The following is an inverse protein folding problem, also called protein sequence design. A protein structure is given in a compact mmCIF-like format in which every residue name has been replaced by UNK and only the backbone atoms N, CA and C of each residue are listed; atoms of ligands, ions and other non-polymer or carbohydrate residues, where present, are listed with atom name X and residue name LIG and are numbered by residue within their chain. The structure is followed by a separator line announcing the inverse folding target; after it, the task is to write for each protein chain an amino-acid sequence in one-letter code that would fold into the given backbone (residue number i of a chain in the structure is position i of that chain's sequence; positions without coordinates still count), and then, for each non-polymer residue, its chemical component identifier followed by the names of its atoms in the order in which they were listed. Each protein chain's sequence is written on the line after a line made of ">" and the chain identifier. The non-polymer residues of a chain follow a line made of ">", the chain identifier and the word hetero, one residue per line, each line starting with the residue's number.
data_IF_982401483181
#
_entry.id   IF_982401483181
#
_cell.length_a   1.000
_cell.length_b   1.000
_cell.length_c   1.000
_cell.angle_alpha   90.00
_cell.angle_beta   90.00
_cell.angle_gamma   90.00
#
_symmetry.space_group_name_H-M   'P 1'
#
loop_
_entity.id
_entity.type
_entity.pdbx_description
1 polymer ?
#
# COMPACT_ATOMS: atom_id res chain seq x y z
N UNK A 1 -19.56 -31.59 -16.53
CA UNK A 1 -19.29 -31.19 -15.15
C UNK A 1 -20.55 -30.87 -14.07
N UNK A 2 -19.91 -31.35 -13.38
CA UNK A 2 -21.34 -31.32 -11.72
C UNK A 2 -21.31 -30.04 -11.96
N UNK A 3 -22.61 -29.47 -11.20
CA UNK A 3 -22.70 -28.33 -11.24
C UNK A 3 -22.69 -28.25 -9.65
N UNK A 4 -22.43 -26.67 -9.42
CA UNK A 4 -22.56 -26.48 -7.53
C UNK A 4 -23.64 -27.13 -7.04
N UNK A 5 -24.75 -26.82 -7.32
CA UNK A 5 -25.92 -27.69 -7.19
C UNK A 5 -25.82 -29.19 -6.24
N UNK A 6 -25.02 -30.01 -8.12
CA UNK A 6 -25.22 -31.42 -7.57
C UNK A 6 -23.89 -31.75 -6.45
N UNK A 7 -22.86 -31.09 -6.57
CA UNK A 7 -22.12 -30.58 -5.35
C UNK A 7 -22.04 -30.78 -4.05
N UNK A 8 -23.18 -29.47 -3.93
CA UNK A 8 -23.83 -29.06 -2.82
C UNK A 8 -24.75 -30.87 -2.66
N UNK A 9 -25.55 -31.04 -3.17
CA UNK A 9 -26.00 -32.24 -2.94
C UNK A 9 -25.51 -33.31 -2.66
N UNK A 10 -24.22 -33.94 -3.12
CA UNK A 10 -23.52 -35.08 -3.09
C UNK A 10 -22.56 -35.04 -1.68
N UNK A 11 -22.19 -33.69 -1.33
CA UNK A 11 -21.55 -33.73 0.21
C UNK A 11 -22.45 -33.15 1.02
N UNK A 12 -24.04 -33.64 1.33
CA UNK A 12 -24.41 -33.66 2.41
C UNK A 12 -25.21 -31.67 2.55
N UNK A 13 -24.56 -30.68 2.09
CA UNK A 13 -24.92 -29.79 2.66
C UNK A 13 -26.18 -29.33 2.30
N UNK A 14 -27.30 -29.56 3.23
CA UNK A 14 -28.81 -29.41 2.81
C UNK A 14 -29.14 -28.45 3.32
N UNK A 15 -28.08 -27.79 3.63
CA UNK A 15 -28.89 -26.10 4.24
C UNK A 15 -27.87 -25.04 3.00
N UNK A 16 -28.79 -23.76 2.51
CA UNK A 16 -28.09 -22.99 1.93
C UNK A 16 -27.12 -21.62 1.93
N UNK A 17 -26.56 -22.26 3.65
CA UNK A 17 -25.26 -21.43 3.63
C UNK A 17 -24.37 -22.47 4.77
N UNK A 18 -23.48 -21.77 4.04
CA UNK A 18 -21.84 -22.56 4.50
C UNK A 18 -21.40 -21.72 5.27
N UNK A 19 -21.01 -22.16 6.23
CA UNK A 19 -20.31 -22.11 7.73
C UNK A 19 -19.00 -22.40 7.57
N UNK A 20 -18.58 -21.16 8.02
CA UNK A 20 -16.47 -21.74 8.59
C UNK A 20 -16.39 -20.97 9.73
N UNK A 21 -15.25 -21.76 10.46
CA UNK A 21 -14.46 -21.19 11.78
C UNK A 21 -13.20 -20.67 11.30
N UNK A 22 -12.76 -19.55 11.62
CA UNK A 22 -11.47 -18.92 11.17
C UNK A 22 -10.29 -20.49 11.92
N UNK A 23 -9.11 -20.62 11.31
CA UNK A 23 -8.30 -21.53 11.92
C UNK A 23 -6.73 -21.01 12.80
N UNK A 24 -5.94 -21.61 13.26
CA UNK A 24 -5.08 -20.70 13.75
C UNK A 24 -4.20 -20.53 11.91
N UNK A 25 -4.05 -21.87 11.57
CA UNK A 25 -3.80 -21.16 10.43
C UNK A 25 -3.90 -20.42 8.82
N UNK A 26 -4.91 -19.56 9.14
CA UNK A 26 -5.99 -18.35 8.81
C UNK A 26 -4.93 -17.07 9.34
N UNK A 27 -5.00 -16.93 10.80
CA UNK A 27 -4.04 -15.94 11.18
C UNK A 27 -2.44 -16.14 10.88
N UNK A 28 -2.10 -17.21 10.61
CA UNK A 28 -0.74 -17.44 10.55
C UNK A 28 -0.21 -16.77 9.04
N UNK A 29 -1.30 -17.41 8.05
CA UNK A 29 -1.22 -16.84 7.01
C UNK A 29 -1.77 -15.26 6.77
N UNK A 30 -2.25 -14.78 7.42
CA UNK A 30 -3.00 -13.22 7.42
C UNK A 30 -1.02 -12.82 7.77
N UNK A 31 -0.83 -13.01 8.73
CA UNK A 31 0.42 -12.63 9.07
C UNK A 31 1.67 -12.48 8.59
N UNK A 32 2.20 -13.79 7.40
CA UNK A 32 2.97 -13.62 6.73
C UNK A 32 2.46 -12.60 5.48
N UNK A 33 1.38 -12.17 5.18
CA UNK A 33 1.10 -11.94 3.95
C UNK A 33 1.65 -10.01 4.64
N UNK A 34 0.91 -9.85 5.68
CA UNK A 34 1.32 -8.53 6.37
C UNK A 34 3.14 -8.37 6.52
N UNK A 35 3.38 -9.55 7.07
CA UNK A 35 4.92 -9.18 6.86
C UNK A 35 5.76 -8.54 5.55
N UNK A 36 5.08 -9.33 4.49
CA UNK A 36 5.48 -9.61 3.21
C UNK A 36 4.91 -7.94 2.50
N UNK A 37 3.88 -7.66 2.93
CA UNK A 37 3.57 -6.27 2.18
C UNK A 37 4.84 -5.20 3.36
N UNK A 38 5.35 -5.44 4.39
CA UNK A 38 6.08 -4.12 5.41
C UNK A 38 7.23 -4.58 3.81
N UNK A 39 7.87 -5.85 4.18
CA UNK A 39 8.97 -5.31 2.84
C UNK A 39 8.54 -4.87 2.24
N UNK A 40 7.89 -4.99 1.22
CA UNK A 40 7.31 -4.24 0.39
C UNK A 40 7.13 -2.68 0.02
N UNK A 41 6.84 -2.53 1.48
CA UNK A 41 6.98 -1.03 1.55
C UNK A 41 8.08 -0.18 2.00
N UNK A 42 9.07 -1.08 3.03
CA UNK A 42 10.04 -0.75 3.14
C UNK A 42 11.20 -0.76 1.81
N UNK A 43 11.39 -1.64 1.01
CA UNK A 43 11.58 -1.62 -0.75
C UNK A 43 11.13 -0.41 -1.22
N UNK A 44 9.48 -0.03 -1.38
CA UNK A 44 9.71 1.27 -2.26
C UNK A 44 10.07 2.14 -1.24
N UNK A 45 10.21 2.76 -0.10
CA UNK A 45 10.21 4.06 1.03
C UNK A 45 11.57 4.29 0.57
N UNK A 46 12.79 2.63 0.42
CA UNK A 46 14.05 3.44 0.04
C UNK A 46 14.07 3.26 -1.44
N UNK A 47 13.57 3.13 -2.38
CA UNK A 47 13.93 3.45 -3.29
C UNK A 47 13.51 4.62 -3.72
N UNK A 48 12.64 4.99 -3.03
CA UNK A 48 11.55 6.73 -3.08
C UNK A 48 12.89 7.35 -2.44
N UNK A 49 13.05 7.47 -1.33
CA UNK A 49 14.39 8.23 -0.44
C UNK A 49 15.28 8.36 -1.07
N UNK A 50 15.89 7.66 -2.04
CA UNK A 50 17.12 7.42 -2.92
C UNK A 50 17.03 8.83 -3.86
N UNK A 51 15.26 7.98 -4.86
CA UNK A 51 15.41 9.16 -5.76
C UNK A 51 15.68 10.73 -5.47
N UNK A 52 14.83 10.66 -4.19
CA UNK A 52 14.54 12.05 -3.58
C UNK A 52 15.82 12.56 -3.26
N UNK A 53 16.63 11.97 -2.71
CA UNK A 53 18.02 12.41 -2.34
C UNK A 53 18.98 12.60 -3.61
N UNK A 54 18.69 12.26 -4.30
CA UNK A 54 19.69 12.56 -5.75
C UNK A 54 18.83 13.80 -6.83
N UNK A 55 17.40 14.17 -6.48
CA UNK A 55 16.43 15.29 -6.74
C UNK A 55 16.90 16.55 -5.94
N UNK A 56 17.49 16.16 -4.84
CA UNK A 56 17.38 17.30 -3.81
C UNK A 56 19.26 17.81 -3.73
N UNK A 57 20.19 16.86 -4.24
CA UNK A 57 21.49 16.94 -4.30
C UNK A 57 21.60 17.99 -5.99
N UNK A 58 20.71 17.51 -7.03
CA UNK A 58 20.89 18.45 -8.44
C UNK A 58 20.03 19.48 -8.21
N UNK A 59 18.85 19.53 -7.28
CA UNK A 59 18.48 21.14 -6.89
C UNK A 59 19.88 21.85 -6.42
N UNK A 60 20.27 21.65 -5.04
CA UNK A 60 21.37 22.09 -4.59
C UNK A 60 22.62 22.53 -5.33
N UNK A 61 22.75 21.56 -6.20
CA UNK A 61 23.59 21.91 -7.52
C UNK A 61 23.35 23.30 -8.54
N UNK A 62 21.83 23.10 -8.83
CA UNK A 62 21.44 24.16 -9.56
C UNK A 62 21.87 25.56 -8.65
N UNK A 63 20.84 25.45 -7.79
CA UNK A 63 20.74 26.84 -6.79
C UNK A 63 22.01 27.14 -6.61
N UNK A 64 23.31 26.79 -6.33
CA UNK A 64 24.55 27.38 -6.66
C UNK A 64 24.88 27.84 -7.98
N UNK A 65 24.52 27.17 -8.70
CA UNK A 65 25.18 27.63 -10.13
C UNK A 65 24.19 28.34 -10.31
N UNK A 66 22.97 28.89 -9.97
CA UNK A 66 22.92 29.93 -10.56
C UNK A 66 22.50 31.07 -9.85
N UNK A 67 22.96 31.15 -8.99
CA UNK A 67 23.54 32.26 -7.74
C UNK A 67 25.02 32.53 -8.46
N UNK A 68 25.86 32.06 -9.54
CA UNK A 68 26.84 32.56 -10.07
C UNK A 68 26.45 32.98 -11.37
N UNK A 69 25.61 33.02 -11.94
CA UNK A 69 25.12 33.87 -12.69
C UNK A 69 23.78 34.72 -12.52
N UNK A 70 23.65 35.41 -13.15
CA UNK A 70 22.54 36.66 -13.07
C UNK A 70 21.61 36.54 -14.09
N UNK A 71 20.94 35.36 -14.14
CA UNK A 71 20.17 34.84 -14.77
C UNK A 71 18.35 34.49 -14.06
N UNK A 72 17.72 34.89 -15.08
CA UNK A 72 16.04 35.00 -14.48
C UNK A 72 15.89 33.64 -13.79
N UNK A 73 15.83 33.04 -12.86
CA UNK A 73 15.23 31.92 -12.56
C UNK A 73 13.46 32.11 -11.90
N UNK A 74 12.63 30.99 -13.11
CA UNK A 74 11.16 31.00 -12.56
C UNK A 74 10.83 30.98 -10.87
N UNK A 75 9.99 31.97 -10.57
CA UNK A 75 9.64 32.64 -9.71
C UNK A 75 9.18 31.08 -8.72
N UNK A 76 8.85 29.89 -9.26
CA UNK A 76 8.41 28.44 -8.76
C UNK A 76 9.81 28.17 -8.38
N UNK A 77 10.81 28.29 -9.05
CA UNK A 77 12.28 28.24 -8.14
C UNK A 77 13.08 28.05 -7.53
N UNK A 78 12.40 29.73 -7.27
CA UNK A 78 12.65 30.63 -5.88
C UNK A 78 12.55 30.33 -4.51
N UNK A 79 11.03 30.14 -5.07
CA UNK A 79 10.30 29.33 -3.50
C UNK A 79 11.32 28.07 -3.39
N UNK A 80 10.80 26.97 -4.31
CA UNK A 80 11.49 25.92 -3.81
C UNK A 80 13.38 26.10 -3.35
N UNK A 81 13.95 27.26 -4.30
CA UNK A 81 15.34 27.81 -3.73
C UNK A 81 15.52 27.75 -2.17
N UNK A 82 13.94 28.86 -1.43
CA UNK A 82 14.27 28.88 -0.44
C UNK A 82 14.41 26.93 0.53
N UNK A 83 13.65 26.34 -0.01
CA UNK A 83 12.86 25.11 1.02
C UNK A 83 14.46 24.56 1.17
N UNK A 84 14.65 24.15 -0.08
CA UNK A 84 16.28 23.29 -0.70
C UNK A 84 17.24 24.23 0.35
N UNK A 85 17.58 25.52 0.55
CA UNK A 85 18.67 26.09 1.62
C UNK A 85 18.10 25.58 2.71
N UNK A 86 16.95 25.61 3.61
CA UNK A 86 16.48 24.85 4.64
C UNK A 86 16.93 23.80 4.99
N UNK A 87 16.95 22.79 4.12
CA UNK A 87 17.09 21.58 3.89
C UNK A 87 18.62 20.87 4.12
N UNK A 88 19.26 22.11 3.21
CA UNK A 88 20.85 21.63 3.47
C UNK A 88 21.03 22.04 4.55
N UNK A 89 20.75 23.27 5.48
CA UNK A 89 21.22 23.55 6.82
C UNK A 89 20.62 22.45 7.62
N UNK A 90 19.71 21.80 7.51
CA UNK A 90 19.59 20.95 8.62
C UNK A 90 20.33 19.64 8.20
N UNK A 91 20.06 19.04 7.15
CA UNK A 91 21.31 17.77 6.53
C UNK A 91 22.59 18.48 6.93
N UNK A 92 23.25 19.39 6.97
CA UNK A 92 24.61 19.54 7.43
C UNK A 92 24.52 19.71 8.98
N UNK A 93 23.61 20.79 9.82
CA UNK A 93 23.35 20.07 11.37
C UNK A 93 23.42 19.08 11.64
N UNK A 94 22.43 18.46 11.16
CA UNK A 94 22.31 16.93 11.22
C UNK A 94 23.94 15.70 11.44
N UNK A 95 24.47 16.22 9.91
CA UNK A 95 25.62 15.14 9.41
C UNK A 95 26.77 15.83 10.60
N UNK A 96 26.87 17.12 10.76
CA UNK A 96 27.54 17.47 12.13
C UNK A 96 27.58 17.00 13.41
N UNK A 97 26.46 16.91 13.62
CA UNK A 97 26.11 16.35 14.86
C UNK A 97 26.69 14.72 15.26
N UNK A 98 26.15 14.20 13.75
CA UNK A 98 26.31 12.25 13.55
C UNK A 98 27.36 11.77 13.51
N UNK A 99 28.39 12.83 12.73
CA UNK A 99 29.48 12.17 12.03
C UNK A 99 29.06 11.56 11.18
N UNK A 100 27.77 11.87 10.53
CA UNK A 100 27.35 11.39 8.80
C UNK A 100 27.35 12.19 7.76
N UNK A 101 27.29 11.40 6.78
CA UNK A 101 27.19 12.19 5.31
C UNK A 101 26.42 12.98 4.95
N UNK A 102 26.33 14.26 4.35
CA UNK A 102 25.04 15.09 4.61
C UNK A 102 24.16 14.17 3.20
N UNK A 103 24.17 13.11 2.53
CA UNK A 103 23.60 12.52 1.54
C UNK A 103 23.09 11.55 2.07
N UNK A 104 23.41 10.61 3.31
CA UNK A 104 23.35 9.62 4.28
C UNK A 104 22.05 10.62 5.04
N UNK A 105 22.43 11.48 5.89
CA UNK A 105 21.21 12.32 6.29
C UNK A 105 20.09 12.14 5.43
N UNK A 106 20.48 12.74 4.47
CA UNK A 106 19.07 13.05 3.49
C UNK A 106 18.36 12.05 3.09
N UNK A 107 19.17 11.34 2.84
CA UNK A 107 18.50 9.82 2.31
C UNK A 107 17.32 9.28 3.62
N UNK A 108 18.10 9.58 5.07
CA UNK A 108 17.28 8.70 5.88
C UNK A 108 16.21 9.41 6.54
N UNK A 109 16.44 10.74 6.16
CA UNK A 109 14.95 11.58 6.61
C UNK A 109 14.14 11.79 5.62
N UNK A 110 14.52 12.04 4.57
CA UNK A 110 13.28 11.19 3.25
C UNK A 110 12.83 10.08 3.33
N UNK A 111 13.33 9.14 3.87
CA UNK A 111 12.95 7.72 4.55
C UNK A 111 11.94 8.04 5.17
N UNK A 112 12.73 8.39 6.64
CA UNK A 112 11.50 8.98 7.73
C UNK A 112 10.53 9.79 7.30
N UNK A 113 10.61 10.74 6.98
CA UNK A 113 9.32 11.44 6.56
C UNK A 113 8.40 10.62 5.47
N UNK A 114 8.44 9.93 4.94
CA UNK A 114 7.51 9.04 4.16
C UNK A 114 6.83 8.30 5.05
N UNK A 115 7.29 7.87 6.31
CA UNK A 115 6.75 6.93 7.39
C UNK A 115 6.19 7.73 8.70
N UNK A 116 7.14 8.85 9.18
CA UNK A 116 6.41 9.53 9.83
C UNK A 116 5.33 10.46 9.70
N UNK A 117 4.34 10.59 10.62
CA UNK A 117 3.57 11.77 9.96
C UNK A 117 2.62 11.90 9.36
N UNK A 118 2.43 10.66 8.33
CA UNK A 118 1.24 10.11 7.77
C UNK A 118 -0.16 9.59 8.27
N UNK A 119 -0.57 10.40 8.80
CA UNK A 119 -2.14 10.62 8.95
C UNK A 119 -2.86 10.63 7.70
N UNK A 120 -2.88 9.62 7.19
CA UNK A 120 -3.86 9.24 5.89
C UNK A 120 -5.14 9.01 6.67
N UNK A 121 -6.37 9.93 6.23
CA UNK A 121 -7.28 10.36 6.68
C UNK A 121 -8.21 9.24 6.44
N UNK A 122 -8.29 8.13 6.22
CA UNK A 122 -8.26 6.61 6.13
C UNK A 122 -8.04 5.54 6.76
N UNK A 123 -6.80 5.81 7.10
CA UNK A 123 -6.09 4.60 7.95
C UNK A 123 -6.29 5.36 8.88
N UNK A 124 -7.41 4.62 9.96
CA UNK A 124 -7.74 4.73 11.31
C UNK A 124 -6.72 4.48 12.59
N UNK A 125 -6.61 5.84 12.76
CA UNK A 125 -5.75 5.96 14.20
C UNK A 125 -4.54 4.74 14.87
N UNK A 126 -5.32 4.02 14.85
CA UNK A 126 -4.68 2.77 15.36
C UNK A 126 -4.15 1.80 14.12
N UNK A 127 -4.21 2.31 13.04
CA UNK A 127 -3.00 1.44 12.18
C UNK A 127 -1.72 2.11 11.34
N UNK A 128 -2.29 3.53 11.88
CA UNK A 128 -1.32 4.75 12.05
C UNK A 128 -0.24 4.33 12.53
N UNK A 129 -0.82 4.42 14.23
CA UNK A 129 0.40 4.19 15.19
C UNK A 129 0.74 2.59 14.93
N UNK A 130 0.36 1.42 14.39
CA UNK A 130 1.33 0.37 14.68
C UNK A 130 1.84 0.79 13.08
N UNK A 131 1.64 0.94 12.51
CA UNK A 131 2.47 1.15 10.58
C UNK A 131 3.69 2.27 11.44
N UNK A 132 3.77 2.90 12.48
CA UNK A 132 5.25 3.80 13.39
C UNK A 132 5.53 3.37 13.50
N UNK A 133 4.64 1.98 14.54
CA UNK A 133 6.00 1.68 15.88
C UNK A 133 6.78 0.28 15.16
N UNK A 134 5.95 0.19 14.01
CA UNK A 134 6.93 -0.91 13.06
C UNK A 134 8.27 -0.52 12.36
N UNK A 135 8.06 0.54 11.99
CA UNK A 135 8.98 1.25 11.48
C UNK A 135 9.89 1.66 12.35
N UNK A 136 9.59 1.91 13.74
CA UNK A 136 10.65 2.49 14.74
C UNK A 136 11.32 1.47 15.01
N UNK A 137 10.87 -0.03 15.00
CA UNK A 137 11.39 -0.99 15.57
C UNK A 137 12.76 -1.23 14.65
N UNK A 138 11.92 -1.35 13.66
CA UNK A 138 13.13 -1.58 12.19
C UNK A 138 14.33 -0.50 12.05
N UNK A 139 14.64 0.06 12.94
CA UNK A 139 15.17 1.22 12.74
C UNK A 139 17.23 0.74 13.12
N UNK A 140 18.13 0.77 12.35
CA UNK A 140 19.88 0.95 12.29
C UNK A 140 19.86 2.20 13.55
N UNK A 141 21.02 1.55 13.95
CA UNK A 141 21.69 2.67 15.14
C UNK A 141 21.78 3.76 14.20
N UNK A 142 22.30 4.19 13.02
CA UNK A 142 22.72 5.28 12.07
C UNK A 142 21.41 6.31 12.16
N UNK A 143 20.19 5.41 11.70
CA UNK A 143 18.77 5.83 11.20
C UNK A 143 18.26 6.42 12.48
N UNK A 144 18.28 6.31 13.30
CA UNK A 144 18.00 6.44 15.38
C UNK A 144 18.32 7.16 15.62
N UNK A 145 19.97 7.78 15.33
CA UNK A 145 20.55 8.79 15.52
C UNK A 145 20.37 10.07 15.01
N UNK A 146 19.74 9.96 13.89
CA UNK A 146 19.26 10.98 12.84
C UNK A 146 18.36 11.33 12.89
N UNK A 147 17.17 10.42 13.14
CA UNK A 147 15.60 10.84 13.68
C UNK A 147 15.96 11.43 15.00
N UNK A 148 16.66 10.75 16.01
CA UNK A 148 16.39 11.64 16.99
C UNK A 148 17.68 13.26 17.37
N UNK A 149 18.04 13.75 16.01
CA UNK A 149 18.92 14.81 15.54
C UNK A 149 18.04 15.93 14.64
N UNK A 150 16.30 15.03 14.50
CA UNK A 150 15.33 15.68 13.65
C UNK A 150 13.93 16.16 14.33
N UNK A 151 13.48 17.43 14.01
CA UNK A 151 12.59 17.72 14.74
C UNK A 151 11.27 17.21 13.75
N UNK A 152 9.74 16.75 14.38
CA UNK A 152 8.84 16.68 13.76
C UNK A 152 8.59 17.72 12.41
N UNK A 153 8.89 18.91 12.79
CA UNK A 153 8.46 19.99 12.10
C UNK A 153 9.60 20.06 10.66
N UNK A 154 10.73 19.12 10.89
CA UNK A 154 11.72 19.53 10.10
C UNK A 154 11.58 18.11 9.05
N UNK A 155 11.24 17.49 9.49
CA UNK A 155 10.54 15.78 9.17
C UNK A 155 9.37 15.86 8.07
N UNK A 156 8.48 17.32 8.97
CA UNK A 156 7.67 17.48 7.92
C UNK A 156 7.65 18.12 6.43
N UNK A 157 8.88 19.38 6.73
CA UNK A 157 10.03 19.90 5.71
C UNK A 157 10.14 18.96 4.36
N UNK A 158 10.94 17.79 4.90
CA UNK A 158 11.42 16.87 4.30
C UNK A 158 10.29 16.22 3.25
N UNK A 159 9.36 16.01 4.24
CA UNK A 159 7.86 15.50 3.36
C UNK A 159 7.36 16.15 2.40
N UNK A 160 7.24 17.49 2.68
CA UNK A 160 6.38 18.76 1.57
C UNK A 160 7.55 18.80 0.14
N UNK A 161 8.83 18.88 0.68
CA UNK A 161 9.76 18.95 -1.02
C UNK A 161 9.53 17.60 -1.46
N UNK A 162 9.26 16.28 -1.13
CA UNK A 162 9.26 15.46 -1.32
C UNK A 162 8.00 14.98 -2.29
N UNK A 163 7.09 15.38 -1.80
CA UNK A 163 5.42 15.54 -2.42
C UNK A 163 5.87 16.79 -3.53
N UNK A 164 6.04 17.62 -2.62
CA UNK A 164 5.75 18.64 -4.23
C UNK A 164 6.93 18.40 -5.59
N UNK A 165 8.08 18.45 -5.32
CA UNK A 165 8.79 17.55 -6.54
C UNK A 165 8.39 16.11 -7.14
N UNK A 166 7.87 15.59 -6.59
CA UNK A 166 6.98 13.94 -7.11
C UNK A 166 5.79 14.43 -7.91
N UNK A 167 5.52 15.54 -7.93
CA UNK A 167 3.90 16.18 -8.22
C UNK A 167 4.45 17.32 -9.81
N UNK A 168 5.28 18.19 -9.65
CA UNK A 168 5.91 18.66 -9.96
C UNK A 168 7.08 18.48 -11.05
N UNK A 169 6.61 18.41 -12.42
CA UNK A 169 7.39 17.88 -13.47
C UNK A 169 8.50 18.82 -14.19
N UNK A 170 7.97 20.13 -13.82
CA UNK A 170 9.28 21.64 -13.67
C UNK A 170 10.21 21.85 -13.19
N UNK A 171 9.94 21.19 -11.85
CA UNK A 171 11.24 20.77 -10.93
C UNK A 171 12.61 19.85 -11.59
N UNK A 172 11.95 18.91 -12.33
CA UNK A 172 13.20 18.02 -13.10
C UNK A 172 13.47 18.94 -13.99
N UNK A 173 13.13 20.02 -15.13
CA UNK A 173 13.57 20.25 -16.30
C UNK A 173 14.10 21.33 -15.56
N UNK A 174 14.36 21.93 -14.65
CA UNK A 174 15.30 23.68 -13.89
C UNK A 174 16.18 22.58 -13.81
N UNK A 175 16.31 21.30 -12.81
CA UNK A 175 17.55 20.86 -12.20
C UNK A 175 18.44 19.87 -13.50
N UNK A 176 17.76 19.12 -14.41
CA UNK A 176 18.19 18.59 -15.33
C UNK A 176 19.32 19.17 -16.22
N UNK A 177 20.56 18.35 -16.98
CA UNK A 177 21.00 19.03 -17.72
C UNK A 177 20.89 18.53 -19.56
N UNK A 178 19.52 18.04 -19.69
CA UNK A 178 19.12 18.30 -20.72
C UNK A 178 17.78 17.45 -20.58
N UNK A 179 16.44 17.25 -21.73
CA UNK A 179 15.39 17.28 -21.85
C UNK A 179 15.42 15.38 -21.60
N UNK A 180 16.36 14.61 -22.03
CA UNK A 180 16.25 13.45 -21.50
C UNK A 180 16.38 12.79 -20.12
N UNK A 181 17.40 13.60 -19.14
CA UNK A 181 17.87 13.37 -18.42
C UNK A 181 16.39 14.39 -17.32
N UNK A 182 16.09 15.07 -17.80
CA UNK A 182 14.33 15.90 -16.69
C UNK A 182 13.32 14.44 -17.19
N UNK A 183 13.07 13.85 -18.05
CA UNK A 183 11.93 12.75 -18.66
C UNK A 183 12.28 11.74 -17.25
N UNK A 184 13.44 11.04 -17.79
CA UNK A 184 13.78 10.22 -16.84
C UNK A 184 13.57 10.67 -15.27
N UNK A 185 14.15 11.90 -14.80
CA UNK A 185 14.08 12.04 -13.42
C UNK A 185 12.50 12.51 -12.84
N UNK A 186 11.87 12.90 -13.87
CA UNK A 186 10.34 12.91 -13.16
C UNK A 186 9.49 11.69 -13.63
N UNK A 187 10.06 10.87 -14.37
CA UNK A 187 9.31 9.83 -14.44
C UNK A 187 9.66 8.40 -12.85
N UNK A 188 11.14 8.99 -12.70
CA UNK A 188 11.26 8.26 -11.49
C UNK A 188 10.90 8.71 -10.08
N UNK A 189 10.75 10.05 -9.74
CA UNK A 189 9.95 10.98 -9.08
C UNK A 189 8.45 10.30 -8.63
N UNK A 190 8.08 10.51 -9.86
CA UNK A 190 6.35 10.14 -9.72
C UNK A 190 6.18 8.46 -9.74
N UNK A 191 6.82 7.61 -10.31
CA UNK A 191 6.92 6.14 -9.93
C UNK A 191 7.05 5.76 -8.98
N UNK A 192 8.41 6.21 -8.31
CA UNK A 192 8.89 5.81 -6.65
C UNK A 192 7.84 6.10 -5.99
N UNK A 193 7.11 7.13 -6.03
CA UNK A 193 5.98 8.23 -4.94
C UNK A 193 4.99 7.30 -5.07
N UNK A 194 4.09 7.32 -6.31
CA UNK A 194 3.47 6.32 -6.36
C UNK A 194 3.52 4.52 -6.14
N UNK A 195 4.54 4.42 -6.09
CA UNK A 195 4.68 2.76 -5.84
C UNK A 195 4.89 2.97 -4.20
N UNK A 196 5.79 4.02 -3.78
CA UNK A 196 5.48 4.05 -1.88
C UNK A 196 4.14 3.96 -1.76
N UNK A 197 3.49 4.89 -2.12
CA UNK A 197 1.96 4.89 -1.41
C UNK A 197 1.40 3.70 -1.67
N UNK A 198 1.06 3.12 -2.66
CA UNK A 198 0.82 1.70 -3.20
C UNK A 198 1.33 1.31 -2.23
N UNK A 199 2.43 0.57 -1.87
CA UNK A 199 2.91 -0.78 -0.80
C UNK A 199 2.29 0.04 0.76
N UNK A 200 2.15 1.27 0.62
CA UNK A 200 1.93 1.66 2.17
C UNK A 200 0.51 1.12 1.92
N UNK A 201 -0.72 1.67 1.14
CA UNK A 201 -1.17 1.28 1.07
C UNK A 201 -2.41 -0.58 1.07
N UNK A 202 -1.03 -1.15 0.60
CA UNK A 202 -1.04 -2.77 0.37
C UNK A 202 -0.92 -3.07 1.89
N UNK A 203 -0.14 -2.18 2.66
CA UNK A 203 0.11 -2.90 4.13
C UNK A 203 -0.66 -2.48 5.02
N UNK A 204 -1.48 -1.25 4.85
CA UNK A 204 -2.54 -0.98 5.57
C UNK A 204 -3.73 -1.95 5.85
N UNK A 205 -4.13 -2.13 4.55
CA UNK A 205 -5.09 -3.32 3.61
C UNK A 205 -4.91 -4.84 4.80
N UNK A 206 -3.47 -4.97 4.35
CA UNK A 206 -3.25 -6.56 5.22
C UNK A 206 -2.79 -6.73 6.34
N UNK A 207 -2.90 -5.29 7.21
CA UNK A 207 -3.21 -5.37 8.25
C UNK A 207 -4.16 -5.01 9.09
N UNK A 208 -4.88 -4.47 8.36
CA UNK A 208 -6.56 -4.46 8.65
C UNK A 208 -7.10 -5.68 8.56
N UNK A 209 -7.37 -6.61 7.36
CA UNK A 209 -7.55 -8.47 7.23
C UNK A 209 -6.82 -9.16 8.46
N UNK A 210 -5.54 -9.51 8.97
CA UNK A 210 -5.18 -9.75 9.73
C UNK A 210 -5.64 -9.64 11.15
N UNK A 211 -5.88 -8.34 11.31
CA UNK A 211 -6.55 -8.17 12.97
C UNK A 211 -8.02 -8.66 12.61
N UNK A 212 -8.38 -8.05 11.51
CA UNK A 212 -10.43 -8.79 11.12
C UNK A 212 -10.41 -10.80 11.68
N UNK A 213 -9.22 -11.30 10.46
CA UNK A 213 -8.83 -12.83 10.81
C UNK A 213 -8.98 -12.64 12.51
N UNK A 214 -7.36 -12.60 12.92
CA UNK A 214 -7.57 -12.51 14.68
C UNK A 214 -8.09 -12.17 15.57
N UNK A 215 -9.54 -11.43 15.28
CA UNK A 215 -10.49 -10.91 16.33
C UNK A 215 -11.17 -12.33 16.09
N UNK A 216 -11.59 -12.63 15.13
CA UNK A 216 -12.87 -13.74 14.43
C UNK A 216 -12.20 -15.39 15.22
N UNK A 217 -10.80 -15.51 15.55
CA UNK A 217 -10.42 -16.46 15.61
C UNK A 217 -10.47 -16.60 16.98
N UNK A 218 -9.85 -15.36 18.05
CA UNK A 218 -9.83 -15.74 19.32
C UNK A 218 -11.81 -15.67 19.94
N UNK A 219 -12.65 -15.05 18.96
CA UNK A 219 -13.76 -14.91 19.57
C UNK A 219 -14.67 -16.39 18.88
N UNK A 220 -13.88 -17.45 18.32
CA UNK A 220 -14.44 -18.35 17.91
C UNK A 220 -15.90 -17.94 16.69
N UNK A 221 -15.73 -17.52 16.03
CA UNK A 221 -16.83 -16.59 15.07
C UNK A 221 -17.06 -17.40 13.86
N UNK A 222 -18.77 -17.92 13.81
CA UNK A 222 -18.82 -18.27 12.67
C UNK A 222 -18.88 -17.91 11.36
N UNK A 223 -18.39 -17.48 10.53
CA UNK A 223 -18.72 -17.08 9.64
C UNK A 223 -19.97 -17.45 8.40
N UNK A 224 -20.70 -17.16 8.14
CA UNK A 224 -22.26 -17.77 7.58
C UNK A 224 -22.51 -17.26 6.13
N UNK A 225 -22.06 -17.67 4.95
CA UNK A 225 -22.59 -17.36 3.67
C UNK A 225 -23.73 -18.15 3.16
N UNK A 226 -24.99 -17.17 3.05
CA UNK A 226 -25.82 -17.73 2.19
C UNK A 226 -25.44 -18.07 0.91
N UNK A 227 -25.32 -19.32 0.13
CA UNK A 227 -24.71 -20.00 -1.33
C UNK A 227 -26.21 -19.52 -2.25
N UNK A 228 -27.56 -19.73 -1.63
CA UNK A 228 -28.53 -20.12 -2.67
C UNK A 228 -29.28 -18.75 -3.17
N UNK A 229 -29.44 -18.41 -2.16
CA UNK A 229 -30.17 -16.99 -2.09
C UNK A 229 -29.28 -15.72 -2.97
N UNK A 230 -28.06 -15.70 -2.40
CA UNK A 230 -27.24 -14.93 -3.70
C UNK A 230 -26.27 -15.55 -4.74
N UNK A 231 -27.03 -14.97 -6.28
CA UNK A 231 -26.16 -15.33 -6.98
C UNK A 231 -24.61 -14.90 -7.41
N UNK A 232 -24.14 -13.91 -6.54
CA UNK A 232 -22.73 -13.91 -6.33
C UNK A 232 -22.33 -14.91 -5.83
N UNK A 233 -22.54 -15.47 -4.63
CA UNK A 233 -22.17 -16.26 -3.29
C UNK A 233 -22.28 -17.90 -4.35
N UNK A 234 -23.43 -17.73 -5.08
CA UNK A 234 -23.32 -19.30 -5.75
C UNK A 234 -21.90 -19.35 -6.72
N UNK A 235 -21.96 -18.27 -7.37
CA UNK A 235 -21.08 -18.33 -8.68
C UNK A 235 -19.12 -18.43 -8.33
N UNK A 236 -19.38 -17.48 -6.99
CA UNK A 236 -18.19 -17.80 -6.61
C UNK A 236 -18.01 -19.05 -5.85
N UNK A 237 -18.68 -19.53 -5.15
CA UNK A 237 -18.65 -21.41 -4.47
C UNK A 237 -18.78 -22.33 -5.47
N UNK A 238 -19.02 -21.72 -6.31
CA UNK A 238 -19.19 -23.16 -7.82
C UNK A 238 -16.92 -22.78 -8.55
N UNK A 239 -17.22 -21.45 -8.59
CA UNK A 239 -15.64 -21.13 -9.39
C UNK A 239 -14.43 -21.92 -8.54
N UNK A 240 -14.50 -21.51 -7.06
CA UNK A 240 -13.38 -22.12 -6.35
C UNK A 240 -13.87 -23.65 -5.90
N UNK A 241 -14.57 -24.57 -5.55
CA UNK A 241 -15.03 -25.41 -6.09
C UNK A 241 -14.22 -26.15 -7.24
N UNK A 242 -14.57 -25.59 -8.35
CA UNK A 242 -13.74 -25.94 -9.39
C UNK A 242 -12.34 -25.38 -9.46
N UNK A 243 -12.11 -24.83 -8.73
CA UNK A 243 -10.50 -24.09 -8.77
C UNK A 243 -9.47 -24.81 -8.31
N UNK A 244 -10.12 -25.13 -6.77
CA UNK A 244 -9.50 -25.95 -5.55
C UNK A 244 -9.74 -27.44 -5.39
N UNK A 245 -10.36 -27.31 -6.24
CA UNK A 245 -10.86 -29.01 -5.88
C UNK A 245 -12.00 -29.72 -5.27
N UNK A 246 -12.61 -28.98 -4.06
CA UNK A 246 -13.25 -29.29 -3.44
C UNK A 246 -14.43 -27.96 -2.82
N UNK A 247 -15.44 -28.60 -1.76
CA UNK A 247 -16.17 -27.20 -1.60
C UNK A 247 -15.79 -26.96 -0.26
N UNK A 248 -14.92 -27.57 0.11
CA UNK A 248 -14.09 -27.06 1.74
C UNK A 248 -13.16 -26.44 1.21
N UNK A 249 -12.39 -25.65 0.10
CA UNK A 249 -11.16 -25.05 -0.16
C UNK A 249 -12.21 -23.87 -0.37
N UNK A 250 -13.70 -24.03 -1.55
CA UNK A 250 -14.40 -22.82 -2.09
C UNK A 250 -14.73 -22.47 -1.01
N UNK A 251 -15.53 -22.93 0.29
CA UNK A 251 -16.17 -22.20 1.51
C UNK A 251 -15.17 -21.75 2.26
N UNK A 252 -13.97 -22.07 2.67
CA UNK A 252 -12.60 -21.26 2.76
C UNK A 252 -12.64 -20.04 2.11
N UNK A 253 -12.39 -19.82 0.89
CA UNK A 253 -11.63 -18.87 0.25
C UNK A 253 -13.20 -17.63 0.14
N UNK A 254 -14.43 -18.32 0.21
CA UNK A 254 -15.80 -17.36 0.79
C UNK A 254 -15.72 -16.84 2.00
N UNK A 255 -14.90 -17.35 2.76
CA UNK A 255 -14.70 -17.21 4.20
C UNK A 255 -13.93 -15.77 4.15
N UNK A 256 -12.88 -16.32 3.46
CA UNK A 256 -11.67 -14.86 3.10
C UNK A 256 -12.23 -14.19 3.07
N UNK A 257 -12.75 -14.31 1.75
CA UNK A 257 -13.25 -13.12 1.04
C UNK A 257 -14.24 -11.97 2.31
N UNK A 258 -15.07 -12.76 2.66
CA UNK A 258 -16.21 -11.98 3.34
C UNK A 258 -15.18 -11.31 4.47
N UNK A 259 -14.44 -12.26 4.85
CA UNK A 259 -13.51 -11.40 6.36
C UNK A 259 -12.99 -10.22 5.62
N UNK A 260 -12.07 -10.50 4.53
CA UNK A 260 -11.80 -9.22 3.69
C UNK A 260 -12.39 -7.77 3.25
N UNK A 261 -13.78 -8.40 2.94
CA UNK A 261 -14.92 -7.45 2.48
C UNK A 261 -15.28 -6.44 4.63
N UNK A 262 -15.09 -7.37 4.97
CA UNK A 262 -15.79 -6.59 6.39
C UNK A 262 -14.58 -5.48 7.32
N UNK A 263 -13.31 -6.11 6.24
CA UNK A 263 -12.21 -5.74 7.13
C UNK A 263 -11.69 -4.01 6.21
N UNK A 264 -11.92 -4.43 4.93
CA UNK A 264 -11.72 -3.02 3.57
C UNK A 264 -12.90 -1.84 3.94
N UNK A 265 -12.87 -1.10 4.63
CA UNK A 265 -14.34 -0.22 4.53
C UNK A 265 -14.14 0.26 2.71
N UNK A 266 -14.95 1.14 2.40
CA UNK A 266 -14.94 1.51 1.08
C UNK A 266 -14.48 2.25 0.33
N UNK A 267 -14.14 3.12 -0.72
CA UNK A 267 -12.98 3.01 -1.46
C UNK A 267 -11.94 3.90 -1.00
N UNK A 268 -10.78 4.03 -0.89
CA UNK A 268 -9.60 4.64 0.03
C UNK A 268 -9.11 5.44 -1.10
N UNK A 269 -8.80 6.61 -0.62
CA UNK A 269 -8.02 7.57 -1.29
C UNK A 269 -6.87 7.67 -0.69
N UNK A 270 -5.78 7.41 -1.62
CA UNK A 270 -4.15 7.88 -1.26
C UNK A 270 -3.83 9.59 -0.90
N UNK A 271 -2.68 9.60 -0.11
CA UNK A 271 -2.27 10.52 0.12
C UNK A 271 -2.23 11.62 -0.89
N UNK A 272 -1.57 11.36 -1.68
CA UNK A 272 -1.68 12.09 -3.17
C UNK A 272 -3.00 12.22 -4.02
N UNK A 273 -4.24 12.10 -3.23
CA UNK A 273 -5.69 12.58 -4.30
C UNK A 273 -6.23 10.94 -4.99
N UNK A 274 -4.81 9.68 -5.42
CA UNK A 274 -5.56 9.32 -6.14
C UNK A 274 -6.74 8.29 -5.62
N UNK A 275 -7.75 7.76 -5.90
CA UNK A 275 -8.80 7.16 -5.53
C UNK A 275 -8.27 5.26 -5.88
N UNK A 276 -7.83 4.95 -4.47
CA UNK A 276 -7.27 3.61 -5.28
C UNK A 276 -8.72 2.87 -4.69
N UNK A 277 -9.09 1.64 -5.86
CA UNK A 277 -10.53 1.01 -5.71
C UNK A 277 -9.29 -0.01 -4.87
N UNK A 278 -11.18 -0.81 -3.69
CA UNK A 278 -10.93 -1.88 -2.90
C UNK A 278 -9.99 -2.76 -3.77
N UNK A 279 -8.60 -2.80 -3.90
CA UNK A 279 -8.24 -4.00 -4.43
C UNK A 279 -7.84 -4.76 -3.51
N UNK A 280 -8.97 -5.71 -3.69
CA UNK A 280 -7.83 -6.81 -2.83
C UNK A 280 -6.89 -7.51 -3.37
N UNK A 281 -5.52 -6.77 -3.33
CA UNK A 281 -4.12 -7.12 -3.63
C UNK A 281 -3.50 -8.00 -3.17
N UNK A 282 -4.10 -8.70 -2.01
CA UNK A 282 -3.56 -10.36 -1.71
C UNK A 282 -4.01 -11.40 -2.73
N UNK A 283 -3.17 -12.43 -2.36
CA UNK A 283 -3.44 -13.34 -3.35
C UNK A 283 -4.49 -13.78 -3.51
N UNK A 284 -5.19 -14.03 -2.44
CA UNK A 284 -6.89 -14.85 -2.45
C UNK A 284 -7.40 -14.08 -2.68
N UNK A 285 -7.21 -12.61 -2.97
CA UNK A 285 -8.48 -11.57 -3.20
C UNK A 285 -8.32 -11.28 -4.98
N UNK A 286 -6.71 -11.50 -5.46
CA UNK A 286 -7.15 -11.87 -7.08
C UNK A 286 -8.51 -12.84 -7.63
N UNK A 287 -8.55 -13.57 -6.55
CA UNK A 287 -9.33 -14.65 -6.68
C UNK A 287 -10.77 -14.50 -6.45
N UNK A 288 -11.19 -13.28 -5.58
CA UNK A 288 -12.71 -12.41 -5.34
C UNK A 288 -12.84 -11.45 -6.58
N UNK A 289 -11.85 -10.59 -7.29
CA UNK A 289 -11.50 -10.54 -8.77
C UNK A 289 -12.32 -11.11 -9.96
N UNK A 290 -11.91 -12.31 -9.85
CA UNK A 290 -11.94 -13.02 -10.89
C UNK A 290 -13.37 -13.34 -10.77
N UNK A 291 -13.51 -13.77 -9.94
CA UNK A 291 -15.17 -14.26 -9.10
C UNK A 291 -16.12 -12.97 -9.14
N UNK A 292 -16.13 -11.72 -9.01
CA UNK A 292 -17.03 -11.02 -9.43
C UNK A 292 -16.89 -10.46 -10.81
N UNK A 293 -15.76 -10.30 -11.52
CA UNK A 293 -15.76 -10.60 -12.89
C UNK A 293 -16.64 -12.13 -13.93
N UNK A 294 -16.82 -12.59 -13.05
CA UNK A 294 -17.25 -13.99 -13.35
C UNK A 294 -18.65 -13.79 -13.02
N UNK A 295 -19.05 -13.48 -11.35
CA UNK A 295 -20.64 -13.12 -11.53
C UNK A 295 -21.10 -11.84 -12.25
N UNK A 296 -20.62 -11.18 -13.08
CA UNK A 296 -21.33 -10.20 -13.86
C UNK A 296 -21.36 -10.68 -15.39
N UNK A 297 -20.67 -12.06 -15.58
CA UNK A 297 -20.68 -12.40 -17.01
C UNK A 297 -21.90 -13.47 -17.05
N UNK A 298 -22.13 -13.97 -18.58
CA UNK A 298 -23.21 -14.88 -18.45
C UNK A 298 -23.38 -16.17 -17.71
N UNK A 299 -22.34 -16.66 -17.14
CA UNK A 299 -22.28 -17.50 -16.38
C UNK A 299 -23.18 -18.22 -14.92
N UNK A 300 -23.62 -17.12 -14.58
CA UNK A 300 -24.67 -17.03 -13.96
C UNK A 300 -26.19 -17.59 -13.96
N UNK A 301 -26.25 -17.12 -15.11
CA UNK A 301 -27.35 -17.29 -16.06
C UNK A 301 -27.77 -19.21 -15.91
N UNK A 302 -26.42 -20.05 -16.60
CA UNK A 302 -26.10 -20.90 -16.73
C UNK A 302 -26.09 -21.56 -15.61
N UNK A 303 -25.44 -21.52 -14.59
CA UNK A 303 -25.47 -21.78 -13.11
C UNK A 303 -26.97 -21.80 -12.77
N UNK A 304 -27.78 -20.93 -12.73
CA UNK A 304 -28.79 -20.83 -12.23
C UNK A 304 -29.81 -21.74 -13.14
N UNK A 305 -29.96 -22.07 -14.18
CA UNK A 305 -30.33 -22.89 -15.54
C UNK A 305 -30.59 -24.61 -14.90
N UNK A 306 -29.23 -24.60 -14.50
CA UNK A 306 -28.47 -25.98 -14.28
C UNK A 306 -29.07 -26.11 -12.80
N UNK A 307 -28.84 -25.10 -12.45
CA UNK A 307 -29.84 -25.45 -10.30
C UNK A 307 -31.43 -26.09 -10.44
N UNK A 308 -31.82 -25.37 -11.43
CA UNK A 308 -33.68 -25.47 -11.28
C UNK A 308 -33.82 -26.59 -12.11
N UNK A 309 -32.86 -26.94 -12.83
CA UNK A 309 -33.30 -28.20 -13.82
C UNK A 309 -32.51 -29.30 -12.99
N UNK A 310 -32.12 -29.67 -11.70
CA UNK A 310 -31.64 -30.68 -11.05
C UNK A 310 -32.78 -31.08 -9.64
#
# INVERSE_FOLDING_TARGET
>A
GRTAVSLLRNQGYASRVVSMRVSEHDVQDASRQVDAARSEAVAASTERSAVLSEAFTKGLAKLKSSRSSKGSTSSSFEQLGQTLNRLDQITRSVADSTGMSQSQVARIAFGAAGHLGVSTPVAGARATANAEKGYLAGLTADQQRVLGALTSEQLAEFKQFGDRVSRDSSFASVVASDAREARELSSRLNSSSTRSSRAEAGLSDRSAYAERVSAAYERGEVIALDIAQDPHNLAMFTRYAEQYGGTSAAARALMEAELARQSLGPNRTLSDGTAVPLSFESVRTQHARQVNQLAEGPDIESVKRTGDAA
#
